data_IF_302708312706
#
_entry.id   IF_302708312706
#
_cell.length_a   1.000
_cell.length_b   1.000
_cell.length_c   1.000
_cell.angle_alpha   90.00
_cell.angle_beta   90.00
_cell.angle_gamma   90.00
#
_symmetry.space_group_name_H-M   'P 1'
#
loop_
_entity.id
_entity.type
_entity.pdbx_description
1 polymer ?
#
# COMPACT_ATOMS: atom_id res chain seq x y z
N UNK A 1 0.73 33.38 -64.77
CA UNK A 1 1.88 33.26 -63.50
C UNK A 1 0.73 32.88 -62.12
N UNK A 2 0.47 31.24 -62.19
CA UNK A 2 -0.62 30.81 -61.14
C UNK A 2 0.08 30.77 -60.01
N UNK A 3 0.35 31.50 -58.69
CA UNK A 3 1.18 31.05 -57.60
C UNK A 3 0.57 29.95 -56.62
N UNK A 4 1.07 28.88 -56.57
CA UNK A 4 0.38 27.49 -55.62
C UNK A 4 0.70 27.87 -54.51
N UNK A 5 -0.12 28.50 -53.11
CA UNK A 5 0.05 28.63 -51.88
C UNK A 5 0.01 27.26 -51.47
N UNK A 6 0.87 26.38 -50.96
CA UNK A 6 1.51 25.25 -49.91
C UNK A 6 1.03 26.18 -48.89
N UNK A 7 -0.05 25.51 -48.09
CA UNK A 7 -0.50 25.76 -46.75
C UNK A 7 0.11 24.95 -46.21
N UNK A 8 1.16 24.92 -45.22
CA UNK A 8 1.65 24.24 -44.34
C UNK A 8 0.60 23.68 -43.19
N UNK A 9 0.34 22.37 -43.04
CA UNK A 9 -0.36 21.70 -42.40
C UNK A 9 0.78 21.27 -41.26
N UNK A 10 0.15 22.08 -40.14
CA UNK A 10 0.92 22.30 -38.87
C UNK A 10 -0.10 21.21 -38.10
N UNK A 11 0.55 20.18 -38.30
CA UNK A 11 -0.03 18.78 -37.59
C UNK A 11 0.26 19.54 -35.98
N UNK A 12 -0.60 19.41 -35.64
CA UNK A 12 -0.69 19.24 -33.65
C UNK A 12 -0.64 18.33 -33.06
N UNK A 13 0.74 17.63 -32.69
CA UNK A 13 1.13 16.96 -32.08
C UNK A 13 0.63 16.90 -30.20
N UNK A 14 -0.29 16.60 -30.44
CA UNK A 14 -0.97 16.66 -29.08
C UNK A 14 0.30 15.37 -28.55
N UNK A 15 0.76 15.85 -27.56
CA UNK A 15 1.60 14.90 -26.38
C UNK A 15 0.69 15.09 -25.44
N UNK A 16 0.02 13.96 -25.21
CA UNK A 16 -0.44 13.13 -24.16
C UNK A 16 0.68 13.25 -22.85
N UNK A 17 0.57 14.15 -22.49
CA UNK A 17 1.15 14.02 -20.71
C UNK A 17 0.88 13.08 -19.78
N UNK A 18 0.90 11.84 -20.21
CA UNK A 18 0.44 10.89 -18.95
C UNK A 18 1.07 11.38 -17.54
N UNK A 19 0.63 12.05 -17.00
CA UNK A 19 1.05 12.09 -15.72
C UNK A 19 1.28 11.09 -15.14
N UNK A 20 2.48 10.03 -14.82
CA UNK A 20 2.71 9.22 -14.15
C UNK A 20 2.51 9.75 -12.35
N UNK A 21 1.33 9.29 -11.81
CA UNK A 21 1.30 9.33 -10.60
C UNK A 21 2.36 8.74 -9.80
N UNK A 22 3.25 9.11 -9.27
CA UNK A 22 3.86 8.67 -8.77
C UNK A 22 3.16 7.90 -7.28
N UNK A 23 3.67 5.95 -7.39
CA UNK A 23 2.64 5.30 -6.38
C UNK A 23 4.50 5.96 -5.30
N UNK A 24 2.97 6.17 -4.33
CA UNK A 24 4.32 6.38 -2.68
C UNK A 24 3.71 5.57 -1.64
N UNK A 25 5.17 4.81 -1.48
CA UNK A 25 5.63 4.02 -0.77
C UNK A 25 5.63 5.04 0.38
N UNK A 26 5.06 5.00 2.12
CA UNK A 26 5.29 5.49 2.91
C UNK A 26 6.06 4.75 4.33
N UNK A 27 6.76 5.12 4.94
CA UNK A 27 7.10 4.50 6.13
C UNK A 27 6.86 5.03 7.19
N UNK A 28 6.28 4.48 8.18
CA UNK A 28 5.70 4.82 9.16
C UNK A 28 6.29 4.00 10.82
N UNK A 29 6.23 4.34 12.20
CA UNK A 29 6.44 3.61 13.18
C UNK A 29 4.75 3.19 13.92
N UNK A 30 4.44 2.87 14.90
CA UNK A 30 3.39 2.36 15.47
C UNK A 30 2.70 3.55 16.23
N UNK A 31 3.51 4.05 16.87
CA UNK A 31 2.66 5.44 16.85
C UNK A 31 2.12 6.93 15.95
N UNK A 32 2.61 6.77 15.08
CA UNK A 32 2.06 7.60 14.01
C UNK A 32 0.65 6.68 13.38
N UNK A 33 1.04 5.57 13.37
CA UNK A 33 -0.22 4.53 12.77
C UNK A 33 -1.42 4.83 13.85
N UNK A 34 -1.72 5.20 15.03
CA UNK A 34 -2.09 4.65 16.03
C UNK A 34 -2.73 6.23 15.98
N UNK A 35 -2.41 7.04 15.85
CA UNK A 35 -2.81 8.56 15.23
C UNK A 35 -3.62 8.69 13.73
N UNK A 36 -2.70 8.13 12.63
CA UNK A 36 -3.69 7.96 11.82
C UNK A 36 -4.83 7.14 11.48
N UNK A 37 -4.96 5.84 12.36
CA UNK A 37 -6.22 5.09 12.77
C UNK A 37 -7.39 6.49 13.71
N UNK A 38 -6.81 6.86 14.58
CA UNK A 38 -7.98 7.79 15.50
C UNK A 38 -8.46 8.44 14.07
N UNK A 39 -8.11 9.17 13.33
CA UNK A 39 -8.49 10.43 12.36
C UNK A 39 -9.34 9.73 11.26
N UNK A 40 -8.94 8.69 10.94
CA UNK A 40 -9.41 7.91 9.43
C UNK A 40 -9.89 6.66 9.95
N UNK A 41 -11.24 6.30 9.76
CA UNK A 41 -11.54 5.24 9.98
C UNK A 41 -12.04 4.09 8.37
N UNK A 42 -10.92 4.74 7.45
CA UNK A 42 -11.17 4.52 5.75
C UNK A 42 -9.54 3.76 5.77
N UNK A 43 -8.67 3.67 6.86
CA UNK A 43 -7.37 3.07 6.35
C UNK A 43 -7.55 1.26 6.96
N UNK A 44 -7.32 0.41 6.36
CA UNK A 44 -7.46 -1.00 6.47
C UNK A 44 -5.99 -1.25 6.44
N UNK A 45 -5.83 -2.31 7.77
CA UNK A 45 -4.68 -2.40 8.55
C UNK A 45 -4.29 -3.88 8.18
N UNK A 46 -3.10 -4.44 7.39
CA UNK A 46 -3.05 -5.77 6.79
C UNK A 46 -1.69 -6.20 7.43
N UNK A 47 -2.06 -7.44 8.10
CA UNK A 47 -1.05 -8.02 8.88
C UNK A 47 -0.54 -9.43 7.96
N UNK A 48 0.33 -9.52 7.34
CA UNK A 48 1.04 -10.48 6.65
C UNK A 48 1.95 -11.44 7.73
N UNK A 49 1.57 -11.62 8.77
CA UNK A 49 2.08 -12.63 9.59
C UNK A 49 1.75 -13.77 9.35
N UNK A 50 2.24 -14.80 9.91
CA UNK A 50 1.60 -16.35 9.68
C UNK A 50 0.36 -15.91 11.05
N UNK A 51 -0.70 -17.05 10.59
CA UNK A 51 -1.87 -17.44 11.14
C UNK A 51 -1.90 -17.38 12.38
N UNK A 52 -0.84 -18.40 12.87
CA UNK A 52 -0.56 -18.74 14.79
C UNK A 52 0.00 -17.36 15.18
N UNK A 53 0.53 -15.95 14.51
CA UNK A 53 1.32 -14.73 14.99
C UNK A 53 -0.12 -14.12 14.88
N UNK A 54 -1.04 -14.11 13.97
CA UNK A 54 -1.97 -13.00 13.94
C UNK A 54 -3.09 -13.62 15.14
N UNK A 55 -3.28 -14.73 15.39
CA UNK A 55 -4.38 -14.87 16.46
C UNK A 55 -2.99 -15.16 17.92
N UNK A 56 -2.00 -15.11 17.82
CA UNK A 56 -1.02 -14.75 19.31
C UNK A 56 -1.79 -12.92 19.79
N UNK A 57 -1.86 -12.31 18.78
CA UNK A 57 -2.22 -10.99 19.03
C UNK A 57 -2.12 -10.66 18.05
N UNK A 58 -2.57 -9.14 17.07
CA UNK A 58 -2.50 -8.44 15.89
C UNK A 58 -3.57 -7.02 16.55
N UNK A 59 -3.36 -5.82 15.38
CA UNK A 59 -3.71 -5.07 15.05
C UNK A 59 -5.24 -4.86 15.37
N UNK A 60 -5.69 -4.20 15.84
CA UNK A 60 -7.74 -4.35 15.94
C UNK A 60 -8.17 -3.82 14.63
N UNK A 61 -8.95 -5.27 14.55
CA UNK A 61 -9.43 -4.61 12.88
C UNK A 61 -8.49 -5.08 11.79
N UNK A 62 -7.33 -5.94 11.54
CA UNK A 62 -6.44 -5.60 10.86
C UNK A 62 -7.12 -7.47 9.93
N UNK A 63 -7.12 -7.02 8.65
CA UNK A 63 -7.30 -8.69 7.75
C UNK A 63 -5.45 -9.04 8.17
N UNK A 64 -5.66 -10.55 7.88
CA UNK A 64 -4.95 -11.44 7.89
C UNK A 64 -4.23 -12.26 6.47
N UNK A 65 -3.25 -11.86 5.92
CA UNK A 65 -2.94 -12.59 4.69
C UNK A 65 -1.34 -13.01 4.66
N UNK A 66 -1.05 -14.27 5.14
CA UNK A 66 0.42 -14.67 5.03
C UNK A 66 0.99 -14.69 4.07
N UNK A 67 2.10 -14.10 4.10
CA UNK A 67 3.00 -13.82 2.69
C UNK A 67 3.36 -14.86 2.67
N UNK A 68 3.90 -16.01 3.58
CA UNK A 68 4.84 -17.03 3.05
C UNK A 68 3.79 -17.99 2.22
N UNK A 69 2.88 -17.86 2.60
CA UNK A 69 1.65 -19.08 1.36
C UNK A 69 1.90 -18.44 -0.16
N UNK A 70 1.78 -19.43 -0.76
CA UNK A 70 1.84 -18.82 -2.13
C UNK A 70 1.01 -18.62 -2.94
N UNK A 71 -0.14 -18.80 -2.32
CA UNK A 71 -1.30 -17.59 -2.99
C UNK A 71 -1.47 -16.61 -1.90
N UNK A 72 -0.33 -16.22 -1.33
CA UNK A 72 -0.58 -14.94 -0.86
C UNK A 72 -0.92 -13.74 -1.77
N UNK A 73 0.34 -13.55 -2.72
CA UNK A 73 -0.12 -12.53 -3.74
C UNK A 73 -1.08 -12.06 -4.29
N UNK A 74 -1.77 -13.28 -4.87
CA UNK A 74 -2.99 -13.57 -5.53
C UNK A 74 -3.94 -13.10 -4.75
N UNK A 75 -4.12 -13.26 -3.33
CA UNK A 75 -4.91 -12.66 -2.27
C UNK A 75 -4.96 -11.09 -2.26
N UNK A 76 -3.57 -10.64 -1.82
CA UNK A 76 -3.41 -9.02 -1.96
C UNK A 76 -3.86 -8.74 -3.63
N UNK A 77 -3.76 -8.96 -4.99
CA UNK A 77 -4.19 -8.35 -5.82
C UNK A 77 -5.83 -8.25 -5.91
N UNK A 78 -6.57 -9.26 -5.39
CA UNK A 78 -7.79 -9.10 -5.00
C UNK A 78 -8.21 -8.06 -3.90
N UNK A 79 -7.66 -7.65 -3.54
CA UNK A 79 -7.78 -6.28 -2.80
C UNK A 79 -7.75 -4.91 -3.32
N UNK A 80 -8.78 -3.81 -2.85
CA UNK A 80 -9.40 -2.66 -3.43
C UNK A 80 -7.91 -2.31 -3.65
N UNK A 81 -7.12 -1.89 -5.16
CA UNK A 81 -5.93 -1.25 -4.97
C UNK A 81 -6.46 0.28 -5.28
N UNK A 82 -7.57 1.21 -4.92
CA UNK A 82 -7.78 2.64 -4.97
C UNK A 82 -8.27 2.25 -2.99
N UNK A 83 -7.92 1.64 -2.56
CA UNK A 83 -7.88 1.72 -0.54
C UNK A 83 -6.59 2.27 -0.21
N UNK A 84 -6.34 2.42 0.91
CA UNK A 84 -5.38 3.14 2.16
C UNK A 84 -4.86 2.24 2.81
N UNK A 85 -3.76 1.70 2.85
CA UNK A 85 -3.09 0.24 3.03
C UNK A 85 -2.19 0.90 4.74
N UNK A 86 -2.11 0.25 5.77
CA UNK A 86 -1.14 -0.34 6.30
C UNK A 86 -0.90 -1.38 6.65
N UNK A 87 0.43 -1.75 6.56
CA UNK A 87 0.83 -3.26 6.19
C UNK A 87 2.46 -3.47 6.88
N UNK A 88 1.71 -4.26 7.77
CA UNK A 88 2.95 -5.06 8.58
C UNK A 88 3.10 -6.16 9.37
N UNK A 89 4.37 -6.70 9.63
CA UNK A 89 4.86 -7.96 10.50
C UNK A 89 5.43 -7.86 11.77
N UNK A 90 6.36 -8.69 11.76
CA UNK A 90 6.73 -8.40 12.94
C UNK A 90 8.01 -8.16 13.20
N UNK A 91 8.35 -7.63 12.45
CA UNK A 91 9.90 -6.78 11.99
C UNK A 91 9.59 -5.63 10.72
N UNK A 92 10.42 -5.51 10.05
CA UNK A 92 9.86 -4.95 8.48
C UNK A 92 10.12 -5.79 6.68
N UNK A 93 10.68 -7.09 7.30
CA UNK A 93 11.23 -7.89 6.12
C UNK A 93 10.04 -8.47 5.16
N UNK A 94 8.98 -8.81 6.03
CA UNK A 94 8.12 -9.36 5.46
C UNK A 94 6.93 -8.79 4.39
N UNK A 95 6.84 -7.54 5.49
CA UNK A 95 5.93 -6.30 4.91
C UNK A 95 7.02 -5.64 4.09
N UNK A 96 7.68 -5.45 3.98
CA UNK A 96 8.74 -4.71 2.55
C UNK A 96 7.87 -5.77 1.51
N UNK A 97 8.03 -6.90 1.72
CA UNK A 97 7.74 -7.99 0.32
C UNK A 97 6.71 -7.96 -0.12
N UNK A 98 5.35 -7.55 0.87
CA UNK A 98 4.26 -7.67 0.59
C UNK A 98 4.27 -6.11 -0.19
N UNK A 99 4.31 -4.46 0.50
CA UNK A 99 4.36 -3.60 0.11
C UNK A 99 4.84 -3.13 -1.47
N UNK A 100 5.98 -4.24 -1.49
CA UNK A 100 6.78 -3.88 -2.96
C UNK A 100 5.84 -4.79 -3.86
N UNK A 101 5.21 -5.89 -3.58
CA UNK A 101 4.30 -6.44 -4.52
C UNK A 101 3.38 -5.43 -4.96
N UNK A 102 2.47 -4.87 -3.49
CA UNK A 102 1.62 -3.65 -3.88
C UNK A 102 1.56 -2.68 -4.83
N UNK A 103 2.87 -2.00 -4.53
CA UNK A 103 3.08 -0.83 -5.51
C UNK A 103 3.47 -1.08 -6.74
N UNK A 104 4.02 -2.38 -7.51
CA UNK A 104 3.76 -3.29 -8.75
C UNK A 104 2.82 -3.83 -8.96
N UNK A 105 1.85 -4.25 -8.41
CA UNK A 105 0.21 -3.92 -8.66
C UNK A 105 -0.70 -3.12 -8.72
N UNK A 106 -0.12 -2.08 -8.67
CA UNK A 106 -0.93 -0.90 -8.85
C UNK A 106 -1.92 0.06 -8.03
N UNK A 107 -1.61 -0.76 -6.69
CA UNK A 107 -1.99 0.12 -5.26
C UNK A 107 -1.37 1.43 -4.75
N UNK A 108 -2.40 2.50 -4.62
CA UNK A 108 -2.42 4.14 -4.62
C UNK A 108 -1.64 4.72 -3.79
N UNK A 109 -1.88 3.85 -2.52
CA UNK A 109 -1.59 4.35 -0.94
C UNK A 109 -1.11 3.06 -0.02
N UNK A 110 0.02 2.69 0.13
CA UNK A 110 0.66 2.08 1.14
C UNK A 110 1.60 2.27 2.00
N UNK A 111 1.40 2.42 3.35
CA UNK A 111 2.13 2.50 4.50
C UNK A 111 2.76 1.36 5.08
N UNK A 112 4.15 1.33 5.04
CA UNK A 112 5.02 0.46 5.82
C UNK A 112 5.16 0.77 7.35
N UNK A 113 4.66 0.01 8.21
CA UNK A 113 4.83 0.34 9.64
C UNK A 113 6.08 -0.74 9.55
N UNK A 114 7.28 0.12 10.27
CA UNK A 114 8.57 -0.25 10.26
C UNK A 114 9.20 -1.08 11.13
N UNK A 115 8.45 -1.01 12.55
CA UNK A 115 8.92 -1.48 14.14
C UNK A 115 7.75 -2.52 14.73
N UNK A 116 6.90 -2.80 13.48
CA UNK A 116 6.73 -4.33 13.18
C UNK A 116 5.42 -4.24 14.55
N UNK A 117 5.08 -5.61 14.94
CA UNK A 117 4.05 -6.04 16.07
C UNK A 117 4.59 -5.61 17.23
N UNK A 118 6.15 -6.22 17.41
CA UNK A 118 6.15 -5.82 18.92
C UNK A 118 6.87 -4.25 19.27
N UNK A 119 6.66 -3.39 18.50
CA UNK A 119 6.65 -2.22 18.35
C UNK A 119 5.53 -1.48 18.77
N UNK A 120 3.83 -1.94 18.05
CA UNK A 120 2.85 -1.73 18.44
C UNK A 120 2.17 -1.76 19.87
N UNK A 121 2.67 -3.83 20.19
CA UNK A 121 2.23 -4.17 21.52
C UNK A 121 2.84 -3.44 22.92
N UNK A 122 4.14 -2.86 22.54
CA UNK A 122 4.84 -2.24 23.57
C UNK A 122 4.54 -0.63 24.15
N UNK A 123 3.17 -0.09 23.10
CA UNK A 123 2.66 1.18 22.90
C UNK A 123 1.46 1.21 24.05
N UNK A 124 0.50 0.07 24.66
CA UNK A 124 -0.31 0.10 25.31
C UNK A 124 -1.96 0.41 24.09
N UNK A 125 -1.18 0.19 22.69
CA UNK A 125 -2.87 0.57 21.73
C UNK A 125 -3.12 -0.64 21.95
N UNK A 126 -4.63 -0.36 21.69
CA UNK A 126 -5.43 -1.33 20.74
C UNK A 126 -5.15 -2.91 19.83
N UNK A 127 -5.28 -4.09 20.47
CA UNK A 127 -4.91 -5.17 19.79
C UNK A 127 -5.53 -6.02 20.13
N UNK A 128 -6.38 -7.14 19.17
CA UNK A 128 -7.03 -8.33 19.65
C UNK A 128 -6.49 -9.80 19.41
N UNK A 129 -6.85 -10.66 20.05
CA UNK A 129 -6.54 -12.12 19.84
C UNK A 129 -7.35 -13.15 19.34
#
# INVERSE_FOLDING_TARGET
MKFKILLPVFVLFLSSFVTLEAQNKVEVNSKQVSQMLLKSKKLIVLDVRTADEFNAGHIKGALNIDVRQTDAFSKIDKLNHNGKYIVYCRTNHRSGMAVEHMMQSGFKKVYQMMDGFPGWAATNFAYEK
#
